data_IF_894129636312
#
_entry.id   IF_894129636312
#
_cell.length_a   1.000
_cell.length_b   1.000
_cell.length_c   1.000
_cell.angle_alpha   90.00
_cell.angle_beta   90.00
_cell.angle_gamma   90.00
#
_symmetry.space_group_name_H-M   'P 1'
#
loop_
_entity.id
_entity.type
_entity.pdbx_description
1 polymer ?
#
# COMPACT_ATOMS: atom_id res chain seq x y z
N UNK A 1 50.08 12.74 10.79
CA UNK A 1 49.21 12.07 9.94
C UNK A 1 48.84 10.72 10.29
N UNK A 2 49.93 9.77 10.98
CA UNK A 2 49.42 8.56 11.08
C UNK A 2 48.44 8.79 12.69
N UNK A 3 48.88 9.36 13.84
CA UNK A 3 47.52 9.74 14.83
C UNK A 3 46.73 10.22 14.69
N UNK A 4 46.20 11.24 13.63
CA UNK A 4 45.10 11.45 13.47
C UNK A 4 44.19 10.47 12.40
N UNK A 5 44.85 9.72 11.46
CA UNK A 5 43.96 9.21 10.99
C UNK A 5 43.95 7.62 12.01
N UNK A 6 44.64 7.20 13.14
CA UNK A 6 43.97 6.19 13.80
C UNK A 6 42.82 6.79 14.92
N UNK A 7 42.97 8.11 15.20
CA UNK A 7 41.59 8.99 16.01
C UNK A 7 40.43 8.77 15.42
N UNK A 8 40.69 9.00 14.18
CA UNK A 8 39.44 9.30 13.11
C UNK A 8 38.71 7.61 13.02
N UNK A 9 39.40 6.75 12.90
CA UNK A 9 38.96 5.14 12.66
C UNK A 9 38.40 4.76 13.77
N UNK A 10 39.32 4.81 14.86
CA UNK A 10 38.42 4.40 16.42
C UNK A 10 37.14 5.28 16.69
N UNK A 11 36.77 6.75 16.35
CA UNK A 11 35.62 7.50 16.89
C UNK A 11 34.81 7.00 15.53
N UNK A 12 35.13 6.17 14.19
CA UNK A 12 34.31 5.66 13.50
C UNK A 12 34.01 4.09 13.94
N UNK A 13 34.73 3.19 14.37
CA UNK A 13 34.70 2.13 15.28
C UNK A 13 33.71 2.26 16.45
N UNK A 14 33.36 3.32 16.92
CA UNK A 14 33.00 3.54 18.15
C UNK A 14 31.29 4.19 17.80
N UNK A 15 30.94 4.97 16.87
CA UNK A 15 30.05 5.28 15.99
C UNK A 15 29.26 3.49 15.36
N UNK A 16 30.15 2.98 14.82
CA UNK A 16 29.43 1.73 14.29
C UNK A 16 29.25 0.53 15.22
N UNK A 17 29.67 0.82 16.42
CA UNK A 17 29.14 -0.01 17.61
C UNK A 17 27.67 0.22 18.09
N UNK A 18 27.67 1.45 18.07
CA UNK A 18 26.37 2.03 18.24
C UNK A 18 25.59 1.92 17.50
N UNK A 19 25.41 2.69 16.29
CA UNK A 19 24.84 2.33 15.46
C UNK A 19 24.43 0.49 15.17
N UNK A 20 25.04 -0.40 15.26
CA UNK A 20 25.07 -1.73 15.60
C UNK A 20 23.91 -2.13 16.42
N UNK A 21 24.01 -1.83 17.56
CA UNK A 21 23.48 -2.13 18.55
C UNK A 21 21.65 -1.67 18.04
N UNK A 22 21.96 -0.10 18.04
CA UNK A 22 20.22 -0.24 17.63
C UNK A 22 20.09 -0.94 16.55
N UNK A 23 20.79 -1.00 15.27
CA UNK A 23 20.31 -2.09 14.59
C UNK A 23 19.70 -3.51 14.82
N UNK A 24 20.56 -4.07 15.54
CA UNK A 24 19.96 -5.13 16.16
C UNK A 24 18.48 -5.06 16.57
N UNK A 25 18.59 -4.55 17.73
CA UNK A 25 16.85 -4.13 18.09
C UNK A 25 16.08 -3.70 17.03
N UNK A 26 16.29 -3.31 15.90
CA UNK A 26 15.13 -2.85 14.54
C UNK A 26 14.92 -4.50 13.92
N UNK A 27 16.47 -5.03 13.70
CA UNK A 27 16.65 -6.16 13.26
C UNK A 27 15.89 -7.75 13.44
N UNK A 28 15.83 -7.70 15.08
CA UNK A 28 14.82 -8.43 15.73
C UNK A 28 13.71 -7.94 16.18
N UNK A 29 13.20 -7.04 16.14
CA UNK A 29 11.97 -6.30 16.16
C UNK A 29 10.68 -7.00 14.82
N UNK A 30 11.35 -6.51 13.57
CA UNK A 30 11.20 -6.96 12.53
C UNK A 30 11.17 -8.22 12.19
N UNK A 31 12.14 -9.33 12.44
CA UNK A 31 12.19 -10.61 12.51
C UNK A 31 10.73 -11.11 13.75
N UNK A 32 10.10 -10.72 14.83
CA UNK A 32 9.36 -11.02 15.06
C UNK A 32 7.51 -10.90 14.86
N UNK A 33 7.96 -9.46 13.88
CA UNK A 33 6.67 -8.85 13.74
C UNK A 33 5.36 -9.58 12.89
N UNK A 34 5.51 -10.91 12.38
CA UNK A 34 4.43 -11.81 11.96
C UNK A 34 4.06 -12.47 13.19
N UNK A 35 5.24 -13.38 14.15
CA UNK A 35 4.69 -13.86 15.32
C UNK A 35 4.54 -13.13 16.69
N UNK A 36 3.69 -11.95 16.36
CA UNK A 36 3.50 -11.07 17.38
C UNK A 36 2.10 -11.59 17.92
N UNK A 37 2.18 -12.01 19.55
CA UNK A 37 0.99 -12.39 20.44
C UNK A 37 0.08 -11.01 20.75
N UNK A 38 -1.04 -10.91 20.02
CA UNK A 38 -2.32 -9.83 20.66
C UNK A 38 -1.77 -9.10 22.34
N UNK A 39 -2.28 -7.88 22.49
CA UNK A 39 -1.91 -7.93 23.88
C UNK A 39 -2.89 -7.35 24.23
N UNK A 40 -3.91 -7.39 25.12
CA UNK A 40 -4.89 -6.79 25.66
C UNK A 40 -4.75 -4.92 26.52
N UNK A 41 -5.02 -4.13 26.21
CA UNK A 41 -4.78 -3.15 27.16
C UNK A 41 -5.47 -2.86 28.51
N UNK A 42 -4.86 -2.27 29.08
CA UNK A 42 -5.62 -2.10 30.46
C UNK A 42 -7.18 -1.03 30.22
N UNK A 43 -8.15 -1.78 31.20
CA UNK A 43 -9.08 -1.47 30.59
C UNK A 43 -9.07 0.56 30.88
N UNK A 44 -8.33 0.77 31.94
CA UNK A 44 -7.77 2.05 32.53
C UNK A 44 -7.11 3.20 31.76
N UNK A 45 -6.91 2.47 30.56
CA UNK A 45 -6.00 3.66 29.46
C UNK A 45 -7.38 3.77 28.60
N UNK A 46 -7.56 4.93 28.82
CA UNK A 46 -9.28 5.65 28.59
C UNK A 46 -8.72 6.38 26.61
N UNK A 47 -7.33 6.07 26.15
CA UNK A 47 -6.96 6.44 25.00
C UNK A 47 -6.90 5.25 24.01
N UNK A 48 -7.99 5.54 22.30
CA UNK A 48 -8.29 4.80 21.55
C UNK A 48 -6.47 4.41 21.39
N UNK A 49 -6.27 3.19 21.06
CA UNK A 49 -4.70 2.58 20.47
C UNK A 49 -4.60 3.19 19.27
N UNK A 50 -5.39 4.00 18.50
CA UNK A 50 -5.30 5.09 17.28
C UNK A 50 -4.12 6.25 17.55
N UNK A 51 -4.69 6.57 18.98
CA UNK A 51 -3.56 7.58 19.41
C UNK A 51 -2.13 7.32 19.42
N UNK A 52 -1.85 6.31 20.15
CA UNK A 52 -0.75 5.67 20.25
C UNK A 52 -0.12 5.44 18.90
N UNK A 53 -1.01 4.89 17.87
CA UNK A 53 -0.06 4.84 16.45
C UNK A 53 0.40 6.23 15.94
N UNK A 54 -0.24 6.84 16.01
CA UNK A 54 -0.03 8.69 15.88
C UNK A 54 0.89 9.08 16.34
N UNK A 55 0.62 9.47 17.63
CA UNK A 55 2.26 9.52 18.40
C UNK A 55 3.47 8.61 18.54
N UNK A 56 3.32 7.37 18.27
CA UNK A 56 4.46 6.53 18.26
C UNK A 56 5.17 7.22 16.42
N UNK A 57 4.34 7.07 15.49
CA UNK A 57 4.54 7.55 14.21
C UNK A 57 5.09 8.67 14.16
N UNK A 58 4.55 9.99 14.97
CA UNK A 58 5.28 11.44 15.23
C UNK A 58 6.58 11.40 15.79
N UNK A 59 6.52 10.61 17.06
CA UNK A 59 8.06 10.49 17.25
C UNK A 59 9.04 9.96 16.45
N UNK A 60 8.98 9.08 16.08
CA UNK A 60 9.89 8.29 14.82
C UNK A 60 9.86 9.59 13.40
N UNK A 61 9.01 9.74 13.24
CA UNK A 61 9.48 11.40 11.84
C UNK A 61 9.97 12.21 12.65
N UNK A 62 9.71 12.58 13.94
CA UNK A 62 10.98 13.54 14.22
C UNK A 62 12.49 13.06 14.79
N UNK A 63 12.45 11.53 15.01
CA UNK A 63 13.93 11.15 15.50
C UNK A 63 14.69 10.92 14.08
N UNK A 64 13.78 10.30 12.96
CA UNK A 64 14.16 10.69 11.73
C UNK A 64 14.92 12.00 10.90
N UNK A 65 14.12 13.09 11.31
CA UNK A 65 14.89 14.26 11.47
C UNK A 65 16.02 14.68 11.83
N UNK A 66 16.06 14.56 13.29
CA UNK A 66 17.10 15.04 14.00
C UNK A 66 18.76 13.83 13.55
N UNK A 67 18.39 12.71 13.22
CA UNK A 67 19.33 11.74 12.56
C UNK A 67 20.02 11.95 11.46
N UNK A 68 18.78 12.33 10.53
CA UNK A 68 19.42 12.86 9.05
C UNK A 68 19.92 13.87 9.15
N UNK A 69 19.90 14.96 10.19
CA UNK A 69 20.46 16.34 10.31
C UNK A 69 21.87 15.89 10.84
N UNK A 70 22.25 15.32 11.94
CA UNK A 70 22.77 15.08 12.78
C UNK A 70 24.27 14.31 11.69
N UNK A 71 23.65 13.65 10.97
CA UNK A 71 24.56 12.90 9.76
C UNK A 71 25.25 13.51 8.36
N UNK A 72 25.07 15.43 8.86
CA UNK A 72 25.68 15.83 7.75
C UNK A 72 26.72 16.69 8.37
N UNK A 73 27.64 16.17 7.24
CA UNK A 73 29.57 16.41 8.00
C UNK A 73 29.25 18.42 8.30
N UNK A 74 30.23 18.56 9.44
CA UNK A 74 30.69 17.44 9.89
C UNK A 74 29.91 16.33 11.05
N UNK A 75 29.92 15.34 10.72
CA UNK A 75 29.35 14.36 11.66
C UNK A 75 29.98 14.49 13.27
N UNK A 76 28.89 14.38 14.11
CA UNK A 76 29.35 14.61 15.51
C UNK A 76 28.89 13.39 15.87
N UNK A 77 29.73 12.35 16.71
CA UNK A 77 29.36 11.11 17.46
C UNK A 77 28.61 11.23 18.29
N UNK A 78 28.53 11.77 19.07
CA UNK A 78 27.47 12.08 20.17
C UNK A 78 26.20 12.40 19.46
N UNK A 79 26.14 13.25 18.83
CA UNK A 79 24.66 13.52 17.92
C UNK A 79 24.12 12.09 17.28
N UNK A 80 24.81 11.55 16.60
CA UNK A 80 24.58 10.53 15.54
C UNK A 80 24.09 9.25 16.96
N UNK A 81 24.88 9.37 17.68
CA UNK A 81 24.38 7.94 18.19
C UNK A 81 23.34 8.20 19.54
N UNK A 82 23.36 9.77 20.17
CA UNK A 82 21.84 10.02 20.55
C UNK A 82 20.45 10.39 19.93
N UNK A 83 20.62 10.22 18.71
CA UNK A 83 19.40 10.41 17.75
C UNK A 83 19.16 8.80 17.73
N UNK A 84 20.09 7.82 17.27
CA UNK A 84 20.16 6.13 17.10
C UNK A 84 19.38 5.87 18.37
N UNK A 85 19.72 5.93 19.66
CA UNK A 85 19.20 5.39 20.63
C UNK A 85 18.23 6.22 21.33
N UNK A 86 17.94 7.55 20.48
CA UNK A 86 16.48 7.86 20.63
C UNK A 86 15.15 7.37 20.23
N UNK A 87 15.93 7.20 18.80
CA UNK A 87 15.03 6.45 17.50
C UNK A 87 14.89 4.95 18.20
N UNK A 88 15.80 4.01 18.89
CA UNK A 88 15.80 2.63 19.39
C UNK A 88 14.42 2.75 20.61
N UNK A 89 14.30 3.99 21.23
CA UNK A 89 13.12 3.97 22.30
C UNK A 89 11.81 3.80 21.69
N UNK A 90 11.83 4.28 20.69
CA UNK A 90 10.05 3.92 19.80
C UNK A 90 9.83 2.92 19.32
N UNK A 91 10.56 1.99 19.12
CA UNK A 91 10.78 0.53 18.33
C UNK A 91 9.59 0.00 19.17
N UNK A 92 9.94 -0.26 20.83
CA UNK A 92 9.42 -0.92 21.56
C UNK A 92 7.54 -0.47 21.74
N UNK A 93 7.33 0.55 21.90
CA UNK A 93 6.34 1.30 21.42
C UNK A 93 5.43 0.90 20.35
N UNK A 94 5.65 0.94 18.94
CA UNK A 94 5.33 0.36 17.61
C UNK A 94 5.07 -0.93 17.86
N UNK A 95 6.12 -1.68 18.48
CA UNK A 95 5.75 -2.80 18.56
C UNK A 95 4.24 -3.22 19.39
N UNK A 96 4.32 -2.55 20.40
CA UNK A 96 2.98 -2.61 21.54
C UNK A 96 1.93 -2.27 20.74
N UNK A 97 1.52 -1.16 19.92
CA UNK A 97 0.89 -0.51 19.03
C UNK A 97 0.34 -1.62 18.32
N UNK A 98 1.66 -2.48 17.07
CA UNK A 98 0.99 -3.34 16.53
C UNK A 98 0.30 -4.75 17.69
N UNK A 99 0.73 -4.72 18.31
CA UNK A 99 0.39 -6.19 19.35
C UNK A 99 -1.03 -5.70 19.92
N UNK A 100 -1.50 -4.51 20.01
CA UNK A 100 -2.66 -4.59 20.80
C UNK A 100 -4.01 -3.85 19.74
N UNK A 101 -3.86 -3.72 18.35
CA UNK A 101 -4.38 -4.18 16.91
C UNK A 101 -4.85 -5.66 16.69
N UNK A 102 -5.53 -6.24 17.60
CA UNK A 102 -5.73 -7.35 16.78
C UNK A 102 -6.75 -7.36 16.25
N UNK A 103 -7.07 -8.53 14.90
CA UNK A 103 -8.22 -8.49 14.04
C UNK A 103 -9.27 -8.98 14.50
N UNK A 104 -9.57 -9.24 15.90
CA UNK A 104 -10.69 -9.86 16.28
C UNK A 104 -11.65 -8.52 16.68
N UNK A 105 -10.52 -7.58 17.03
CA UNK A 105 -11.41 -6.19 17.43
C UNK A 105 -11.48 -4.98 16.48
N UNK A 106 -10.46 -5.01 15.43
CA UNK A 106 -10.11 -4.16 14.81
C UNK A 106 -10.32 -4.59 13.17
N UNK A 107 -10.42 -5.71 13.35
CA UNK A 107 -10.74 -6.00 11.68
C UNK A 107 -9.33 -6.95 10.88
N UNK A 108 -9.35 -7.48 10.34
CA UNK A 108 -7.96 -8.72 9.75
C UNK A 108 -7.10 -7.33 8.87
N UNK A 109 -8.12 -6.36 8.29
CA UNK A 109 -7.92 -5.36 7.05
C UNK A 109 -6.83 -4.56 7.96
N UNK A 110 -6.95 -4.15 8.81
CA UNK A 110 -6.27 -3.11 9.64
C UNK A 110 -4.82 -3.43 10.32
N UNK A 111 -5.04 -4.95 10.89
CA UNK A 111 -3.91 -5.77 11.60
C UNK A 111 -2.96 -5.68 10.26
N UNK A 112 -3.63 -6.69 9.47
CA UNK A 112 -2.00 -7.25 7.98
C UNK A 112 -2.01 -5.28 7.81
N UNK A 113 -2.19 -4.41 7.70
CA UNK A 113 -1.79 -3.34 6.98
C UNK A 113 -1.11 -2.18 7.89
N UNK A 114 -1.36 -2.34 9.19
CA UNK A 114 -0.63 -1.69 10.18
C UNK A 114 0.89 -2.58 10.55
N UNK A 115 0.52 -3.89 9.64
CA UNK A 115 2.02 -4.55 9.97
C UNK A 115 2.60 -4.36 8.86
N UNK A 116 2.31 -4.49 8.37
CA UNK A 116 3.15 -3.97 6.62
C UNK A 116 3.62 -2.43 7.32
N UNK A 117 3.08 -1.70 7.79
CA UNK A 117 3.21 -0.41 7.80
C UNK A 117 4.72 -0.06 9.08
N UNK A 118 4.34 -0.74 9.63
CA UNK A 118 5.44 -1.22 10.88
C UNK A 118 6.52 -1.84 10.39
N UNK A 119 6.46 -2.85 9.54
CA UNK A 119 7.63 -3.17 8.98
C UNK A 119 7.98 -2.33 8.39
N UNK A 120 7.35 -1.43 6.86
CA UNK A 120 8.09 -0.75 6.40
C UNK A 120 9.15 0.92 6.99
N UNK A 121 8.41 0.81 8.48
CA UNK A 121 9.13 1.82 9.06
C UNK A 121 9.99 0.98 9.88
N UNK A 122 10.47 0.23 10.09
CA UNK A 122 11.76 -0.93 10.88
C UNK A 122 12.60 -1.10 9.90
N UNK A 123 12.14 -1.53 8.29
CA UNK A 123 12.95 -1.49 7.08
C UNK A 123 13.49 0.31 6.88
N UNK A 124 12.55 1.01 6.94
CA UNK A 124 13.18 2.51 6.53
C UNK A 124 14.38 3.26 7.98
N UNK A 125 14.10 2.75 9.23
CA UNK A 125 15.08 3.40 10.11
C UNK A 125 16.04 2.09 9.80
N UNK A 126 16.08 1.06 9.64
CA UNK A 126 17.61 -0.03 9.02
C UNK A 126 17.93 0.86 8.06
N UNK A 127 17.13 0.84 6.92
CA UNK A 127 18.02 1.99 5.20
C UNK A 127 19.15 3.48 5.88
N UNK A 128 18.01 3.96 7.18
CA UNK A 128 18.53 5.12 7.22
C UNK A 128 19.76 5.12 8.75
N UNK A 129 19.86 4.05 9.42
CA UNK A 129 21.03 3.81 10.17
C UNK A 129 22.18 3.33 8.98
N UNK A 130 21.95 2.29 8.03
CA UNK A 130 23.19 1.82 7.31
C UNK A 130 23.90 3.24 6.50
N UNK A 131 22.70 4.15 5.92
CA UNK A 131 22.87 5.35 4.91
C UNK A 131 23.94 6.53 5.89
N UNK A 132 24.03 6.46 7.44
CA UNK A 132 24.54 7.16 7.83
C UNK A 132 25.63 7.18 8.25
N UNK A 133 25.93 5.60 8.71
CA UNK A 133 27.37 5.19 8.97
C UNK A 133 28.01 5.24 8.21
N UNK A 134 29.51 5.90 9.40
CA UNK A 134 30.72 5.56 8.40
C UNK A 134 31.28 4.64 7.43
N UNK A 135 30.89 3.43 8.17
CA UNK A 135 31.42 2.00 8.01
C UNK A 135 30.10 1.08 7.67
N UNK A 136 30.37 -0.12 6.52
CA UNK A 136 28.88 -0.86 6.30
C UNK A 136 29.25 -1.35 8.40
N UNK A 137 27.63 -1.66 8.11
CA UNK A 137 26.50 -2.07 9.44
C UNK A 137 26.67 -3.44 9.33
N UNK A 138 26.78 -4.29 10.54
CA UNK A 138 26.38 -5.86 10.73
C UNK A 138 24.78 -6.46 9.61
N UNK A 139 24.54 -7.45 10.53
CA UNK A 139 23.24 -7.80 10.27
C UNK A 139 22.75 -7.49 9.12
N UNK A 140 23.00 -8.36 7.72
CA UNK A 140 23.33 -7.95 6.50
C UNK A 140 21.20 -8.73 6.68
N UNK A 141 20.82 -8.14 6.03
CA UNK A 141 19.32 -8.17 5.24
C UNK A 141 19.27 -8.46 3.70
N UNK A 142 19.06 -9.26 2.84
CA UNK A 142 19.82 -9.71 1.50
C UNK A 142 19.47 -8.75 0.86
N UNK A 143 18.73 -7.83 0.84
CA UNK A 143 17.90 -7.20 -0.52
C UNK A 143 18.26 -5.66 -0.35
N UNK A 144 18.73 -4.84 1.14
CA UNK A 144 18.50 -3.55 0.35
C UNK A 144 19.92 -3.10 0.06
N UNK A 145 19.93 -2.47 -0.69
CA UNK A 145 21.10 -1.35 -1.31
C UNK A 145 20.84 0.03 -0.31
N UNK A 146 21.32 0.98 0.28
CA UNK A 146 21.09 2.33 0.91
C UNK A 146 20.81 3.22 -0.34
N UNK A 147 19.94 4.11 -0.40
CA UNK A 147 19.93 5.33 -2.04
C UNK A 147 19.93 6.25 -1.45
N UNK A 148 20.86 6.33 -0.55
CA UNK A 148 21.38 7.37 0.13
C UNK A 148 20.77 8.34 1.20
N UNK A 149 21.06 8.71 2.15
CA UNK A 149 20.70 9.51 3.71
C UNK A 149 19.20 10.37 3.29
N UNK A 150 19.40 10.77 2.19
CA UNK A 150 18.02 11.92 1.79
C UNK A 150 16.98 10.98 1.16
N UNK A 151 17.03 10.25 0.68
CA UNK A 151 16.25 9.15 0.02
C UNK A 151 15.33 8.35 1.22
N UNK A 152 16.34 7.69 1.60
CA UNK A 152 16.09 6.91 2.74
C UNK A 152 15.60 8.13 4.16
N UNK A 153 16.14 9.04 4.17
CA UNK A 153 15.29 9.66 5.36
C UNK A 153 13.60 9.88 4.80
N UNK A 154 13.55 10.34 3.15
CA UNK A 154 11.92 10.47 2.68
C UNK A 154 11.07 9.20 2.67
N UNK A 155 11.73 7.79 2.71
CA UNK A 155 10.82 6.86 2.14
C UNK A 155 10.36 6.52 3.84
N UNK A 156 11.17 6.96 4.94
CA UNK A 156 11.10 6.70 6.41
C UNK A 156 10.26 7.63 6.91
N UNK A 157 10.27 8.45 6.29
CA UNK A 157 8.78 9.56 6.67
C UNK A 157 7.31 9.52 5.85
N UNK A 158 7.33 9.35 4.33
CA UNK A 158 6.29 8.24 3.57
C UNK A 158 5.54 7.47 4.76
N UNK A 159 6.52 6.14 5.17
CA UNK A 159 6.06 5.63 6.21
C UNK A 159 5.29 5.71 7.18
N UNK A 160 6.09 7.09 8.09
CA UNK A 160 5.31 7.35 9.69
C UNK A 160 4.10 7.78 9.19
N UNK A 161 4.01 8.87 8.48
CA UNK A 161 2.69 9.27 7.91
C UNK A 161 1.91 8.44 7.65
N UNK A 162 1.83 7.19 6.58
CA UNK A 162 0.60 6.61 6.62
C UNK A 162 0.31 5.62 7.91
N UNK A 163 1.36 5.40 8.94
CA UNK A 163 0.56 4.99 10.31
C UNK A 163 0.10 6.39 10.82
N UNK A 164 0.66 7.65 10.79
CA UNK A 164 -0.39 8.70 11.68
C UNK A 164 -1.41 8.79 10.72
N UNK A 165 -1.48 8.59 9.93
CA UNK A 165 -2.92 8.60 8.96
C UNK A 165 -3.88 7.49 9.57
N UNK A 166 -3.15 6.22 9.48
CA UNK A 166 -4.04 5.23 9.92
C UNK A 166 -4.45 5.30 11.17
N UNK A 167 -3.71 6.10 12.19
CA UNK A 167 -4.15 6.34 13.77
C UNK A 167 -4.97 7.59 13.94
N UNK A 168 -5.17 8.70 12.54
CA UNK A 168 -5.97 9.52 12.86
C UNK A 168 -7.58 9.12 11.90
N UNK A 169 -7.19 8.65 11.30
CA UNK A 169 -8.50 8.32 10.08
C UNK A 169 -9.47 6.68 10.27
N UNK A 170 -8.73 6.02 11.32
CA UNK A 170 -8.89 4.53 11.44
C UNK A 170 -9.40 3.95 10.07
N UNK A 171 -10.12 2.54 10.39
CA UNK A 171 -10.35 2.03 9.07
C UNK A 171 -11.25 2.33 8.40
N UNK A 172 -12.11 3.19 8.40
CA UNK A 172 -12.98 4.14 7.03
C UNK A 172 -12.21 5.00 6.52
N UNK A 173 -11.27 5.53 7.05
CA UNK A 173 -10.26 6.67 6.16
C UNK A 173 -9.04 5.73 5.20
N UNK A 174 -8.78 4.66 6.11
CA UNK A 174 -8.08 4.12 4.93
C UNK A 174 -8.60 3.22 4.25
N UNK A 175 -10.25 2.93 4.14
CA UNK A 175 -11.14 2.13 3.45
C UNK A 175 -11.44 3.18 2.38
N UNK A 176 -11.51 3.85 2.02
CA UNK A 176 -11.62 5.56 1.89
C UNK A 176 -10.59 5.21 0.63
N UNK A 177 -9.25 5.81 1.52
CA UNK A 177 -8.67 6.00 0.35
C UNK A 177 -7.74 4.68 -0.77
N UNK A 178 -7.98 3.74 -0.01
CA UNK A 178 -7.96 2.44 -0.90
C UNK A 178 -8.96 2.41 -1.99
N UNK A 179 -10.07 2.46 -1.58
CA UNK A 179 -11.52 2.51 -2.43
C UNK A 179 -11.29 3.72 -3.66
N UNK A 180 -10.81 4.82 -3.43
CA UNK A 180 -10.20 5.65 -4.22
C UNK A 180 -9.20 5.06 -5.14
N UNK A 181 -8.32 4.18 -5.14
CA UNK A 181 -7.16 3.42 -5.41
C UNK A 181 -8.31 2.50 -6.66
N UNK A 182 -9.03 1.93 -5.98
CA UNK A 182 -9.45 1.12 -6.82
C UNK A 182 -10.54 1.52 -8.24
N UNK A 183 -11.09 2.64 -7.51
CA UNK A 183 -11.97 3.25 -8.81
C UNK A 183 -11.26 3.67 -10.08
N UNK A 184 -9.64 4.64 -9.34
CA UNK A 184 -8.67 5.05 -10.38
C UNK A 184 -8.32 4.08 -11.26
N UNK A 185 -8.10 2.32 -10.81
CA UNK A 185 -7.88 0.94 -11.69
C UNK A 185 -8.86 0.72 -12.32
N UNK A 186 -9.85 1.00 -12.09
CA UNK A 186 -11.38 0.54 -13.20
C UNK A 186 -11.22 1.88 -14.17
N UNK A 187 -11.21 2.98 -13.24
CA UNK A 187 -10.82 3.99 -14.80
C UNK A 187 -9.71 3.67 -15.50
N UNK A 188 -8.54 3.38 -15.19
CA UNK A 188 -7.34 3.34 -15.87
C UNK A 188 -7.59 1.88 -17.23
N UNK A 189 -7.96 1.03 -16.31
CA UNK A 189 -8.70 0.02 -17.69
C UNK A 189 -9.75 0.12 -18.37
N UNK A 190 -10.60 1.15 -17.73
CA UNK A 190 -11.39 2.00 -19.13
C UNK A 190 -10.96 2.48 -19.94
N UNK A 191 -10.69 3.46 -19.40
CA UNK A 191 -9.62 4.17 -20.56
C UNK A 191 -8.69 3.07 -21.44
N UNK A 192 -7.73 2.32 -21.19
CA UNK A 192 -7.31 1.24 -21.55
C UNK A 192 -7.86 0.08 -23.08
N UNK A 193 -9.43 -0.21 -22.37
CA UNK A 193 -10.09 -1.10 -23.10
C UNK A 193 -10.74 0.63 -24.27
N UNK A 194 -10.88 1.51 -24.03
CA UNK A 194 -11.53 2.32 -24.76
C UNK A 194 -10.50 2.92 -25.75
N UNK A 195 -9.26 3.34 -25.53
CA UNK A 195 -7.80 3.00 -26.42
C UNK A 195 -7.63 1.79 -27.72
N UNK A 196 -8.08 0.85 -27.32
CA UNK A 196 -7.85 -0.58 -27.42
C UNK A 196 -8.61 -0.64 -28.81
N UNK A 197 -9.38 -0.13 -28.44
CA UNK A 197 -11.15 0.03 -29.32
C UNK A 197 -10.87 1.01 -30.80
N UNK A 198 -10.08 2.02 -30.47
CA UNK A 198 -9.89 3.36 -31.29
C UNK A 198 -8.62 2.82 -32.13
N UNK A 199 -7.96 1.98 -31.85
CA UNK A 199 -6.63 1.14 -32.33
C UNK A 199 -5.52 2.37 -31.90
N UNK A 200 -5.92 3.17 -30.69
CA UNK A 200 -4.69 3.73 -30.71
C UNK A 200 -3.57 3.05 -29.83
N UNK A 201 -2.79 2.62 -29.98
CA UNK A 201 -1.59 2.14 -30.02
C UNK A 201 -0.45 2.89 -29.13
N UNK A 202 -1.16 3.30 -27.70
CA UNK A 202 -0.41 4.34 -27.25
C UNK A 202 0.74 3.51 -26.48
N UNK A 203 1.63 3.56 -27.30
CA UNK A 203 3.08 2.63 -27.35
C UNK A 203 3.77 2.77 -25.76
N UNK A 204 3.22 1.78 -24.44
CA UNK A 204 3.75 1.95 -23.45
C UNK A 204 5.58 1.70 -23.63
N UNK A 205 5.90 0.96 -24.69
CA UNK A 205 7.02 0.32 -25.32
C UNK A 205 7.98 1.49 -25.38
N UNK A 206 7.40 2.65 -25.68
CA UNK A 206 8.49 3.94 -25.95
C UNK A 206 9.24 4.55 -24.53
N UNK A 207 8.85 3.83 -23.03
CA UNK A 207 9.53 4.30 -21.82
C UNK A 207 10.78 3.57 -22.08
N UNK A 208 12.33 3.97 -22.57
CA UNK A 208 13.29 3.44 -22.32
C UNK A 208 14.37 3.49 -23.51
N UNK A 209 14.57 4.39 -24.93
CA UNK A 209 15.00 4.34 -25.65
C UNK A 209 15.60 5.79 -25.73
N UNK A 210 16.73 6.10 -24.68
CA UNK A 210 17.36 7.51 -25.16
C UNK A 210 18.56 6.52 -25.76
N UNK A 211 18.27 6.88 -27.14
CA UNK A 211 19.09 6.75 -28.31
C UNK A 211 18.73 7.88 -29.87
N UNK A 212 19.33 8.83 -29.20
CA UNK A 212 20.09 9.77 -30.85
C UNK A 212 19.96 9.06 -31.72
N UNK A 213 19.56 8.58 -32.99
CA UNK A 213 20.12 8.60 -34.31
C UNK A 213 19.29 7.92 -35.19
N UNK A 214 18.70 8.96 -35.98
CA UNK A 214 18.45 8.26 -37.32
C UNK A 214 17.01 7.51 -37.61
N UNK A 215 15.84 8.97 -38.04
CA UNK A 215 15.03 8.74 -39.24
C UNK A 215 14.87 7.44 -39.77
N UNK A 216 13.30 6.86 -39.37
CA UNK A 216 12.66 6.13 -39.89
C UNK A 216 11.30 6.54 -39.98
N UNK A 217 10.53 6.70 -40.62
CA UNK A 217 9.11 7.01 -40.76
C UNK A 217 8.28 5.68 -40.35
N UNK A 218 8.10 5.93 -39.41
CA UNK A 218 6.99 4.72 -38.27
C UNK A 218 5.51 5.10 -39.00
N UNK A 219 5.41 4.56 -40.06
CA UNK A 219 3.59 4.03 -40.17
C UNK A 219 3.72 3.41 -39.21
N UNK A 220 2.77 3.91 -38.27
CA UNK A 220 1.48 3.39 -37.32
C UNK A 220 0.54 2.33 -38.33
N UNK A 221 1.06 1.27 -38.07
CA UNK A 221 0.08 0.08 -38.93
C UNK A 221 -1.34 0.23 -37.83
N UNK A 222 -2.10 0.88 -38.57
CA UNK A 222 -3.66 0.97 -37.57
C UNK A 222 -3.86 -0.65 -37.41
N UNK A 223 -3.80 -1.17 -36.11
CA UNK A 223 -4.42 -2.31 -35.69
C UNK A 223 -5.70 -2.93 -36.01
N UNK A 224 -5.79 -3.18 -37.04
CA UNK A 224 -7.41 -3.71 -37.55
C UNK A 224 -7.96 -4.18 -36.16
N UNK A 225 -8.68 -4.37 -35.22
CA UNK A 225 -9.72 -4.55 -34.64
C UNK A 225 -10.80 -5.40 -35.55
N UNK A 226 -10.89 -6.43 -35.10
CA UNK A 226 -12.04 -7.26 -35.63
C UNK A 226 -13.48 -6.73 -35.48
N UNK A 227 -14.64 -6.52 -35.87
CA UNK A 227 -15.96 -6.31 -35.81
C UNK A 227 -16.10 -7.00 -34.45
N UNK A 228 -16.03 -8.20 -34.01
CA UNK A 228 -16.08 -9.38 -33.18
C UNK A 228 -15.19 -8.27 -31.94
N UNK A 229 -14.33 -8.08 -32.05
CA UNK A 229 -13.35 -8.12 -30.91
C UNK A 229 -13.79 -6.49 -30.27
N UNK A 230 -14.57 -5.71 -31.40
CA UNK A 230 -15.26 -4.36 -30.89
C UNK A 230 -16.63 -4.83 -30.27
N UNK A 231 -16.80 -5.27 -30.69
CA UNK A 231 -18.46 -5.47 -30.00
C UNK A 231 -17.86 -6.28 -28.30
N UNK A 232 -16.79 -7.11 -28.29
CA UNK A 232 -16.61 -7.72 -27.29
C UNK A 232 -16.16 -6.77 -26.33
N UNK A 233 -15.10 -5.64 -26.69
CA UNK A 233 -14.81 -4.68 -25.78
C UNK A 233 -16.13 -3.37 -25.88
N UNK A 234 -16.89 -3.09 -26.58
CA UNK A 234 -18.20 -2.39 -25.99
C UNK A 234 -19.24 -3.16 -25.14
N UNK A 235 -19.21 -4.23 -24.88
CA UNK A 235 -19.77 -5.23 -24.26
C UNK A 235 -19.00 -4.67 -22.90
N UNK A 236 -17.88 -5.34 -22.74
CA UNK A 236 -16.70 -4.85 -21.44
C UNK A 236 -17.03 -3.87 -20.64
N UNK A 237 -16.94 -2.62 -21.89
CA UNK A 237 -16.99 -1.32 -21.29
C UNK A 237 -18.27 -0.91 -20.88
N UNK A 238 -19.12 -1.81 -21.22
CA UNK A 238 -21.04 -1.45 -20.51
C UNK A 238 -20.81 -2.00 -19.30
N UNK A 239 -20.26 -3.03 -19.09
CA UNK A 239 -20.03 -3.92 -17.55
C UNK A 239 -19.04 -3.18 -16.56
N UNK A 240 -17.76 -2.63 -16.83
CA UNK A 240 -16.87 -1.61 -16.27
C UNK A 240 -17.23 -0.50 -16.18
N UNK A 241 -18.54 0.08 -16.54
CA UNK A 241 -19.17 1.31 -16.28
C UNK A 241 -20.45 0.87 -15.18
N UNK A 242 -21.07 -0.27 -15.56
CA UNK A 242 -22.08 -0.44 -14.43
C UNK A 242 -20.87 -0.94 -12.78
N UNK A 243 -19.78 -1.56 -13.17
CA UNK A 243 -19.37 -1.53 -11.65
C UNK A 243 -18.76 -0.14 -11.32
N UNK A 244 -18.08 0.92 -11.79
CA UNK A 244 -17.76 1.98 -11.74
C UNK A 244 -18.46 2.80 -10.75
N UNK A 245 -20.06 2.85 -11.52
CA UNK A 245 -21.33 3.22 -10.39
C UNK A 245 -21.54 2.39 -9.40
N UNK A 246 -21.65 1.02 -9.41
CA UNK A 246 -21.39 0.38 -7.98
C UNK A 246 -20.40 0.68 -6.77
N UNK A 247 -19.11 0.86 -7.18
CA UNK A 247 -17.84 1.14 -6.58
C UNK A 247 -18.14 2.57 -5.83
N UNK A 248 -18.90 3.58 -6.89
CA UNK A 248 -18.99 4.92 -6.35
C UNK A 248 -20.19 5.03 -5.39
N UNK A 249 -21.28 4.08 -5.73
CA UNK A 249 -22.67 3.75 -4.51
C UNK A 249 -22.15 3.36 -3.42
N UNK A 250 -21.22 2.56 -3.35
CA UNK A 250 -20.80 1.79 -1.94
C UNK A 250 -19.86 2.37 -1.08
N UNK A 251 -18.83 3.22 -1.85
CA UNK A 251 -18.15 4.28 -1.37
C UNK A 251 -18.99 5.94 -0.55
N UNK A 252 -20.16 5.71 -1.36
CA UNK A 252 -21.05 6.55 -0.91
C UNK A 252 -21.71 6.50 0.73
N UNK A 253 -22.10 5.45 0.28
CA UNK A 253 -23.04 4.84 1.56
C UNK A 253 -22.82 3.45 2.64
N UNK A 254 -21.76 2.69 2.27
CA UNK A 254 -21.33 1.80 2.64
C UNK A 254 -20.61 1.77 3.94
N UNK A 255 -19.46 2.95 2.98
CA UNK A 255 -17.93 3.33 3.90
C UNK A 255 -18.01 4.05 4.90
N UNK A 256 -18.71 3.60 6.23
CA UNK A 256 -19.04 4.77 7.31
C UNK A 256 -18.03 3.41 8.91
N UNK A 257 -18.31 4.54 9.70
CA UNK A 257 -17.81 4.18 11.03
C UNK A 257 -19.05 3.30 11.51
N UNK A 258 -20.25 3.59 11.64
CA UNK A 258 -21.31 2.48 11.91
C UNK A 258 -21.51 1.02 11.37
N UNK A 259 -21.04 0.91 10.73
CA UNK A 259 -20.74 -0.66 10.49
C UNK A 259 -19.86 -0.95 10.59
N UNK A 260 -19.74 -2.65 11.33
CA UNK A 260 -18.82 -3.15 11.79
C UNK A 260 -17.62 -3.83 11.20
N UNK A 261 -16.96 -3.48 11.82
CA UNK A 261 -15.19 -3.99 11.51
C UNK A 261 -15.30 -5.33 10.13
N UNK A 262 -15.99 -6.07 10.75
CA UNK A 262 -16.07 -7.19 9.77
C UNK A 262 -16.91 -7.16 8.85
N UNK A 263 -18.01 -6.24 8.21
CA UNK A 263 -18.70 -5.74 7.47
C UNK A 263 -17.33 -5.48 6.25
N UNK A 264 -16.86 -4.30 6.94
CA UNK A 264 -15.97 -3.14 6.22
C UNK A 264 -14.85 -4.21 5.98
N UNK A 265 -14.19 -5.31 6.73
CA UNK A 265 -13.60 -6.40 6.32
C UNK A 265 -13.65 -7.12 4.69
N UNK A 266 -15.42 -7.46 4.97
CA UNK A 266 -15.66 -8.80 3.74
C UNK A 266 -15.83 -7.63 2.52
N UNK A 267 -16.26 -6.26 2.38
CA UNK A 267 -16.50 -5.32 1.88
C UNK A 267 -15.19 -5.03 1.17
N UNK A 268 -14.27 -4.70 1.35
CA UNK A 268 -12.83 -4.44 1.22
C UNK A 268 -12.16 -5.82 0.09
N UNK A 269 -12.20 -7.07 0.70
CA UNK A 269 -11.96 -8.14 -0.01
C UNK A 269 -12.69 -8.54 -1.03
N UNK A 270 -13.60 -8.63 -1.17
CA UNK A 270 -14.63 -8.39 -2.61
C UNK A 270 -14.26 -7.06 -3.51
N UNK A 271 -14.16 -6.11 -2.86
CA UNK A 271 -13.75 -5.45 -3.98
C UNK A 271 -12.02 -5.47 -4.44
N UNK A 272 -11.21 -5.69 -3.50
CA UNK A 272 -10.03 -6.36 -4.14
C UNK A 272 -10.08 -7.29 -5.22
N UNK A 273 -11.02 -8.33 -5.05
CA UNK A 273 -11.14 -9.50 -5.90
C UNK A 273 -11.62 -8.64 -7.09
N UNK A 274 -12.58 -7.80 -6.70
CA UNK A 274 -13.19 -7.26 -8.22
C UNK A 274 -12.57 -6.81 -9.38
N UNK A 275 -11.26 -5.50 -8.66
CA UNK A 275 -10.66 -4.90 -9.05
C UNK A 275 -9.61 -5.56 -9.63
N UNK A 276 -8.87 -7.06 -8.80
CA UNK A 276 -8.31 -8.03 -9.66
C UNK A 276 -8.56 -8.28 -10.63
N UNK A 277 -10.22 -8.92 -10.57
CA UNK A 277 -10.51 -9.90 -12.09
C UNK A 277 -10.90 -8.54 -13.32
N UNK A 278 -10.77 -7.45 -13.02
CA UNK A 278 -11.18 -6.56 -13.77
C UNK A 278 -9.58 -6.00 -14.64
N UNK A 279 -8.87 -6.26 -14.35
CA UNK A 279 -7.10 -5.86 -14.83
C UNK A 279 -7.07 -6.96 -15.80
N UNK A 280 -7.51 -8.51 -15.36
CA UNK A 280 -7.12 -9.62 -15.83
C UNK A 280 -8.16 -9.82 -16.92
N UNK A 281 -9.67 -9.48 -16.97
CA UNK A 281 -10.23 -9.04 -18.02
C UNK A 281 -9.73 -8.66 -19.10
N UNK A 282 -9.30 -7.34 -18.53
CA UNK A 282 -8.60 -6.25 -19.47
C UNK A 282 -7.51 -6.97 -20.28
N UNK A 283 -6.62 -7.27 -19.59
CA UNK A 283 -5.39 -8.32 -20.39
C UNK A 283 -5.92 -9.54 -21.10
N UNK A 284 -6.76 -10.25 -21.39
CA UNK A 284 -7.37 -11.05 -21.45
C UNK A 284 -7.85 -10.98 -22.98
N UNK A 285 -8.74 -9.77 -22.90
CA UNK A 285 -9.40 -9.12 -24.34
C UNK A 285 -8.64 -8.57 -25.01
N UNK A 286 -7.19 -7.77 -24.93
CA UNK A 286 -6.08 -7.23 -25.42
C UNK A 286 -5.31 -8.22 -25.68
N UNK A 287 -4.89 -9.58 -25.24
CA UNK A 287 -4.37 -10.72 -25.92
C UNK A 287 -5.17 -11.67 -26.90
N UNK A 288 -6.21 -11.50 -27.13
CA UNK A 288 -7.00 -12.39 -27.87
C UNK A 288 -6.98 -13.95 -27.35
N UNK A 289 -7.03 -14.35 -25.90
CA UNK A 289 -6.55 -15.31 -25.29
C UNK A 289 -8.00 -16.15 -25.19
N UNK A 290 -7.66 -17.43 -25.21
CA UNK A 290 -8.98 -18.72 -24.92
C UNK A 290 -9.30 -18.67 -23.60
N UNK A 291 -8.80 -17.65 -22.79
CA UNK A 291 -9.35 -17.92 -20.86
C UNK A 291 -10.26 -16.43 -21.05
N UNK A 292 -10.59 -16.02 -21.96
CA UNK A 292 -11.76 -14.52 -21.63
C UNK A 292 -12.92 -14.92 -21.36
N UNK A 293 -13.52 -16.29 -21.52
CA UNK A 293 -14.89 -16.35 -20.84
C UNK A 293 -14.82 -17.07 -19.34
N UNK A 294 -13.70 -17.53 -18.92
CA UNK A 294 -13.49 -17.90 -17.13
C UNK A 294 -13.17 -16.65 -16.58
N UNK A 295 -12.22 -15.65 -17.54
CA UNK A 295 -12.26 -14.62 -16.39
C UNK A 295 -13.33 -13.44 -16.45
N UNK A 296 -13.93 -13.79 -17.78
CA UNK A 296 -15.86 -13.13 -17.53
C UNK A 296 -16.15 -13.35 -16.51
N UNK A 297 -16.40 -14.80 -16.26
CA UNK A 297 -17.30 -15.51 -15.61
C UNK A 297 -17.01 -15.23 -14.03
N UNK A 298 -15.71 -14.74 -13.76
CA UNK A 298 -14.75 -14.60 -12.69
C UNK A 298 -14.95 -13.02 -12.29
N UNK A 299 -15.00 -12.39 -13.04
CA UNK A 299 -15.34 -11.13 -13.25
C UNK A 299 -17.04 -10.64 -12.23
N UNK A 300 -17.75 -11.42 -13.47
CA UNK A 300 -19.20 -12.03 -13.01
C UNK A 300 -19.45 -12.13 -11.74
N UNK A 301 -18.77 -13.26 -11.15
CA UNK A 301 -18.88 -13.32 -9.74
C UNK A 301 -18.21 -12.70 -8.92
N UNK A 302 -17.41 -12.29 -8.51
CA UNK A 302 -16.60 -10.99 -8.03
C UNK A 302 -17.72 -9.73 -7.89
N UNK A 303 -17.81 -9.41 -8.67
CA UNK A 303 -19.11 -8.19 -8.80
C UNK A 303 -20.44 -8.40 -8.11
N UNK A 304 -20.92 -9.59 -8.27
CA UNK A 304 -21.91 -10.29 -7.94
C UNK A 304 -21.75 -10.13 -6.39
N UNK A 305 -20.66 -11.01 -5.92
CA UNK A 305 -20.51 -11.03 -4.60
C UNK A 305 -20.68 -9.89 -3.50
N UNK A 306 -19.38 -8.99 -4.23
CA UNK A 306 -19.40 -7.20 -3.83
C UNK A 306 -20.90 -6.90 -3.91
N UNK A 307 -21.68 -6.77 -4.55
CA UNK A 307 -23.14 -6.43 -4.51
C UNK A 307 -24.04 -7.04 -3.21
N UNK A 308 -23.40 -8.61 -3.25
CA UNK A 308 -24.75 -9.59 -2.26
C UNK A 308 -24.11 -8.89 -0.88
N UNK A 309 -22.60 -8.55 -0.49
CA UNK A 309 -22.23 -7.96 0.72
C UNK A 309 -23.22 -6.92 1.48
N UNK A 310 -22.96 -6.01 0.37
CA UNK A 310 -23.86 -4.46 0.45
C UNK A 310 -25.35 -4.67 0.88
N UNK A 311 -25.84 -5.65 0.27
CA UNK A 311 -27.09 -5.91 1.01
C UNK A 311 -28.07 -7.19 1.95
N UNK A 312 -26.55 -7.66 2.07
CA UNK A 312 -26.48 -8.75 3.45
C UNK A 312 -26.25 -7.70 5.36
N UNK A 313 -25.77 -6.76 5.06
CA UNK A 313 -24.95 -5.56 5.90
C UNK A 313 -26.43 -5.66 7.08
N UNK A 314 -26.20 -5.89 7.90
CA UNK A 314 -27.28 -5.92 9.10
C UNK A 314 -28.35 -5.25 9.46
N UNK A 315 -27.61 -3.89 8.62
CA UNK A 315 -29.00 -2.53 8.64
C UNK A 315 -29.53 -1.83 6.99
N UNK A 316 -30.34 -3.11 6.54
CA UNK A 316 -31.76 -2.51 5.58
C UNK A 316 -31.69 -0.50 6.08
N UNK A 317 -30.83 -0.24 5.15
CA UNK A 317 -31.55 1.27 4.15
C UNK A 317 -32.26 1.75 3.32
N UNK A 318 -32.49 3.06 3.48
CA UNK A 318 -33.31 3.02 2.58
C UNK A 318 -32.71 3.39 0.92
N UNK A 319 -31.40 2.50 1.00
CA UNK A 319 -30.42 2.98 -0.15
C UNK A 319 -30.22 1.18 -0.91
N UNK A 320 -30.39 0.26 0.09
CA UNK A 320 -30.18 -1.23 0.06
C UNK A 320 -31.73 -1.89 -1.02
N UNK A 321 -32.49 -1.27 -1.27
CA UNK A 321 -33.21 -1.56 -2.83
C UNK A 321 -32.32 -1.08 -4.20
N UNK A 322 -31.94 -0.26 -4.09
CA UNK A 322 -30.82 0.12 -5.19
C UNK A 322 -29.70 -0.88 -5.53
N UNK A 323 -29.14 -1.76 -4.57
CA UNK A 323 -28.16 -2.66 -4.31
C UNK A 323 -28.54 -3.78 -5.28
N UNK A 324 -29.90 -4.45 -4.87
CA UNK A 324 -31.02 -5.18 -4.98
C UNK A 324 -31.58 -5.18 -6.59
N UNK A 325 -32.04 -3.64 -7.19
CA UNK A 325 -31.71 -3.30 -8.29
C UNK A 325 -30.98 -3.73 -9.29
N UNK A 326 -29.49 -3.02 -8.65
CA UNK A 326 -28.36 -2.91 -9.41
C UNK A 326 -27.96 -4.95 -9.90
N UNK A 327 -28.21 -5.60 -9.10
CA UNK A 327 -27.89 -7.05 -8.93
C UNK A 327 -28.75 -7.59 -9.80
N UNK A 328 -30.31 -7.65 -9.53
CA UNK A 328 -31.25 -7.99 -10.94
C UNK A 328 -30.69 -7.55 -12.39
N UNK A 329 -30.41 -6.30 -12.58
CA UNK A 329 -30.23 -5.63 -13.39
C UNK A 329 -28.15 -6.42 -14.30
N UNK A 330 -27.87 -6.72 -13.11
CA UNK A 330 -26.54 -7.44 -13.88
C UNK A 330 -26.46 -8.92 -14.35
N UNK A 331 -27.44 -9.25 -13.52
CA UNK A 331 -27.64 -10.89 -13.87
C UNK A 331 -28.62 -11.16 -15.47
N UNK A 332 -29.40 -9.85 -15.21
CA UNK A 332 -30.04 -10.04 -16.86
C UNK A 332 -29.09 -9.77 -17.90
N UNK A 333 -27.95 -8.84 -17.78
CA UNK A 333 -27.07 -8.48 -19.05
C UNK A 333 -25.86 -9.49 -19.01
N UNK A 334 -25.44 -10.02 -17.54
CA UNK A 334 -24.16 -11.82 -17.48
C UNK A 334 -24.72 -12.57 -18.40
N UNK A 335 -26.53 -13.00 -18.81
CA UNK A 335 -26.56 -14.11 -19.31
C UNK A 335 -26.94 -13.87 -20.71
N UNK A 336 -26.68 -12.46 -21.26
CA UNK A 336 -26.47 -12.54 -22.58
C UNK A 336 -25.04 -12.29 -23.22
#
# INVERSE_FOLDING_TARGET
MSDTMVKNQAEEDEIVKSLNNVLKIVVTARKCLDDMKPIELPSELVESPLSMLKDVATLIHQYTTKLSVAAKPPITRDALEKYANDMATTITPLIAAVQVFNAEKYGEIIQNRLKMYAERVLFGIEALLRSVSPKPLGYISEDWKTRGRLIDTGILWESCEKIEKLGSEGIVGYMLEEWDNFVSMLEDARSDLEDYKEGDDSNWDDFGSESEDDSKEAHSEEVFRSEEQIQLANSLLQKLNACKILFLSIKKRRIKNEYPNTFLGELFNAAKQTSDSIDDIVAQIQEDDENFENELDNFHRSARNLCKICISSAQEDSFTPWFSKWLENWEIVSQK
#
